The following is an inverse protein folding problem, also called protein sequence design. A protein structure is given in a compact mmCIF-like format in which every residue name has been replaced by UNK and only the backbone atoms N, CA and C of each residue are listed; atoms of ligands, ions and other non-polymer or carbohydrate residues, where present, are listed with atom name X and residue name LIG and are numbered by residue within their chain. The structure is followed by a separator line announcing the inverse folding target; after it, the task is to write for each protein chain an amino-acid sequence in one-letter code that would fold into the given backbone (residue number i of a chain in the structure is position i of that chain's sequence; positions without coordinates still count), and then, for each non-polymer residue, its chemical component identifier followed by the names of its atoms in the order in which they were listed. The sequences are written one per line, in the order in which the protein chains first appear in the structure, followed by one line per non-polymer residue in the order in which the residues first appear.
data_IF_010959637729
#
_entry.id   IF_010959637729
#
_cell.length_a   1.000
_cell.length_b   1.000
_cell.length_c   1.000
_cell.angle_alpha   90.00
_cell.angle_beta   90.00
_cell.angle_gamma   90.00
#
_symmetry.space_group_name_H-M   'P 1'
#
loop_
_entity.id
_entity.type
_entity.pdbx_description
1 polymer ?
#
# COMPACT_ATOMS: atom_id res chain seq x y z
N UNK A 1 14.75 10.95 -13.05
CA UNK A 1 13.27 10.45 -12.96
C UNK A 1 13.07 8.89 -13.15
N UNK A 2 13.05 7.86 -12.96
CA UNK A 2 12.88 6.75 -13.37
C UNK A 2 11.77 6.12 -14.11
N UNK A 3 11.35 5.42 -14.90
CA UNK A 3 10.71 5.89 -15.90
C UNK A 3 9.06 5.09 -15.07
N UNK A 4 9.34 4.30 -14.28
CA UNK A 4 8.08 4.00 -13.44
C UNK A 4 7.66 4.70 -12.94
N UNK A 5 8.39 5.64 -12.01
CA UNK A 5 7.85 6.47 -10.83
C UNK A 5 6.99 7.77 -12.46
N UNK A 6 7.44 7.65 -13.10
CA UNK A 6 6.66 8.92 -14.53
C UNK A 6 5.51 8.43 -14.41
N UNK A 7 5.38 7.16 -15.20
CA UNK A 7 4.29 6.27 -15.36
C UNK A 7 3.29 6.68 -14.29
N UNK A 8 3.54 6.01 -13.37
CA UNK A 8 2.74 6.40 -11.62
C UNK A 8 2.37 7.30 -11.36
N UNK A 9 3.14 8.78 -11.27
CA UNK A 9 2.44 9.99 -11.62
C UNK A 9 1.46 10.15 -12.45
N UNK A 10 1.59 9.71 -13.92
CA UNK A 10 0.56 10.14 -14.76
C UNK A 10 -0.61 9.82 -15.03
N UNK A 11 -0.66 8.14 -14.26
CA UNK A 11 -1.89 7.94 -14.03
C UNK A 11 -2.65 8.27 -12.79
N UNK A 12 -1.60 8.97 -11.11
CA UNK A 12 -2.19 9.71 -10.53
C UNK A 12 -2.85 11.13 -10.68
N UNK A 13 -2.37 11.96 -11.83
CA UNK A 13 -2.80 13.03 -12.04
C UNK A 13 -4.11 12.80 -13.56
N UNK A 14 -4.02 11.38 -14.22
CA UNK A 14 -5.05 11.20 -14.82
C UNK A 14 -6.32 11.08 -13.93
N UNK A 15 -6.51 10.36 -12.96
CA UNK A 15 -7.80 9.93 -12.24
C UNK A 15 -7.92 11.66 -11.46
N UNK A 16 -7.15 12.24 -11.21
CA UNK A 16 -7.58 13.67 -10.70
C UNK A 16 -8.16 14.38 -11.61
N UNK A 17 -7.95 14.62 -13.41
CA UNK A 17 -8.22 15.29 -14.28
C UNK A 17 -9.90 14.51 -14.25
N UNK A 18 -10.19 12.96 -14.13
CA UNK A 18 -10.87 12.37 -14.62
C UNK A 18 -12.01 12.43 -13.65
N UNK A 19 -11.70 12.75 -12.19
CA UNK A 19 -13.13 12.81 -10.93
C UNK A 19 -12.97 14.60 -11.37
N UNK A 20 -12.11 15.55 -11.27
CA UNK A 20 -12.85 17.25 -11.98
C UNK A 20 -13.28 17.42 -13.40
N UNK A 21 -13.65 16.14 -14.01
CA UNK A 21 -14.47 16.58 -15.18
C UNK A 21 -15.95 15.84 -15.17
N UNK A 22 -15.46 14.46 -14.26
CA UNK A 22 -16.99 13.47 -14.45
C UNK A 22 -17.80 13.24 -12.89
N UNK A 23 -16.94 13.69 -12.02
CA UNK A 23 -17.53 13.76 -10.85
C UNK A 23 -17.71 14.49 -10.33
N UNK A 24 -17.02 15.54 -10.03
CA UNK A 24 -17.16 17.12 -9.40
C UNK A 24 -18.53 17.90 -10.59
N UNK A 25 -19.22 18.37 -9.63
CA UNK A 25 -20.64 19.38 -9.92
C UNK A 25 -20.14 20.87 -9.25
N UNK A 26 -19.74 21.61 -10.01
CA UNK A 26 -19.90 21.95 -11.42
C UNK A 26 -18.56 21.14 -11.71
N UNK A 27 -18.37 20.85 -13.16
CA UNK A 27 -16.75 20.54 -13.44
C UNK A 27 -15.88 21.10 -13.47
N UNK A 28 -14.71 20.89 -13.79
CA UNK A 28 -13.42 21.63 -13.74
C UNK A 28 -12.37 21.11 -14.15
N UNK A 29 -11.31 21.91 -14.79
CA UNK A 29 -10.02 21.78 -15.47
C UNK A 29 -8.73 22.02 -14.43
N UNK A 30 -7.95 21.10 -14.18
CA UNK A 30 -6.59 20.92 -13.06
C UNK A 30 -5.99 22.21 -13.04
N UNK A 31 -6.05 23.47 -13.52
CA UNK A 31 -5.38 24.85 -13.90
C UNK A 31 -6.35 25.71 -12.87
N UNK A 32 -7.89 25.80 -13.44
CA UNK A 32 -8.95 25.77 -12.47
C UNK A 32 -9.73 25.78 -11.26
N UNK A 33 -8.86 24.17 -10.40
CA UNK A 33 -9.56 23.57 -9.53
C UNK A 33 -9.30 24.65 -8.41
N UNK A 34 -9.90 24.57 -7.62
CA UNK A 34 -9.74 25.27 -6.00
C UNK A 34 -8.90 24.58 -4.94
N UNK A 35 -8.74 24.87 -3.80
CA UNK A 35 -8.82 24.07 -2.92
C UNK A 35 -9.20 23.24 -2.39
N UNK A 36 -10.74 23.63 -2.60
CA UNK A 36 -11.91 22.96 -2.32
C UNK A 36 -12.29 21.77 -3.00
N UNK A 37 -11.95 22.16 -3.99
CA UNK A 37 -12.15 20.77 -5.28
C UNK A 37 -11.01 19.68 -4.80
N UNK A 38 -9.62 20.14 -4.80
CA UNK A 38 -8.69 19.33 -4.26
C UNK A 38 -8.97 18.19 -2.93
N UNK A 39 -9.49 19.21 -1.97
CA UNK A 39 -10.25 18.30 -0.52
C UNK A 39 -10.72 17.16 -1.16
N UNK A 40 -12.22 17.78 -1.83
CA UNK A 40 -12.86 16.95 -2.74
C UNK A 40 -12.49 15.48 -3.02
N UNK A 41 -11.74 15.85 -3.91
CA UNK A 41 -11.01 14.98 -4.71
C UNK A 41 -10.44 13.70 -3.59
N UNK A 42 -9.48 14.22 -2.37
CA UNK A 42 -8.94 13.54 -1.79
C UNK A 42 -10.19 12.79 -0.87
N UNK A 43 -10.97 13.35 -0.30
CA UNK A 43 -11.96 12.59 0.33
C UNK A 43 -12.65 11.50 -0.60
N UNK A 44 -12.88 11.86 -2.11
CA UNK A 44 -13.15 10.92 -2.67
C UNK A 44 -12.58 9.61 -3.09
N UNK A 45 -11.24 9.87 -3.43
CA UNK A 45 -10.17 8.94 -3.48
C UNK A 45 -9.81 8.51 -1.73
N UNK A 46 -9.99 8.49 -1.14
CA UNK A 46 -9.67 7.56 -0.23
C UNK A 46 -10.63 7.46 0.96
N UNK A 47 -12.34 7.42 0.37
CA UNK A 47 -13.23 7.07 1.11
C UNK A 47 -14.62 6.77 0.35
N UNK A 48 -15.01 7.40 -0.74
CA UNK A 48 -15.85 7.66 -1.61
C UNK A 48 -15.75 6.66 -2.92
N UNK A 49 -14.94 6.59 -3.66
CA UNK A 49 -14.14 6.13 -4.91
C UNK A 49 -14.92 4.20 -4.59
N UNK A 50 -14.70 3.58 -5.64
CA UNK A 50 -15.43 2.18 -5.73
C UNK A 50 -14.42 1.76 -4.88
N UNK A 51 -13.14 1.71 -5.21
CA UNK A 51 -12.06 1.11 -4.37
C UNK A 51 -10.97 2.37 -4.03
N UNK A 52 -11.13 2.34 -2.55
CA UNK A 52 -10.62 3.72 -1.92
C UNK A 52 -9.03 3.34 -2.05
N UNK A 53 -8.14 4.33 -1.88
CA UNK A 53 -7.19 4.04 -2.08
C UNK A 53 -6.26 4.34 -0.28
N UNK A 54 -5.24 3.42 0.07
CA UNK A 54 -4.93 3.47 1.67
C UNK A 54 -3.51 4.77 1.18
N UNK A 55 -3.20 5.15 2.60
CA UNK A 55 -2.30 5.95 2.92
C UNK A 55 -1.11 6.36 2.25
N UNK A 56 0.03 5.17 1.44
CA UNK A 56 0.58 5.42 0.78
C UNK A 56 0.61 5.56 -0.87
N UNK A 57 -0.73 5.24 -1.27
CA UNK A 57 -0.93 5.37 -2.49
C UNK A 57 -1.30 7.14 -2.49
N UNK A 58 -2.14 7.26 -1.27
CA UNK A 58 -2.61 8.80 -1.83
C UNK A 58 -1.04 9.76 -1.51
N UNK A 59 -0.29 9.68 -0.79
CA UNK A 59 0.75 10.55 -0.35
C UNK A 59 1.62 10.33 -1.85
N UNK A 60 1.54 9.25 -2.59
CA UNK A 60 2.08 9.24 -4.21
C UNK A 60 1.06 10.51 -4.97
N UNK A 61 -0.28 10.06 -5.23
CA UNK A 61 -1.05 10.99 -5.71
C UNK A 61 -0.51 12.30 -4.99
N UNK A 62 -1.06 12.60 -3.60
CA UNK A 62 0.13 14.33 -3.32
C UNK A 62 1.26 14.56 -3.93
N UNK A 63 1.83 14.03 -3.92
CA UNK A 63 3.36 14.06 -4.79
C UNK A 63 3.49 14.64 -5.77
N UNK A 64 2.52 13.79 -6.92
CA UNK A 64 2.10 14.40 -8.25
C UNK A 64 1.39 15.53 -7.98
N UNK A 65 0.40 15.45 -6.96
CA UNK A 65 -0.43 16.87 -7.65
C UNK A 65 0.59 18.31 -7.06
N UNK A 66 1.59 17.99 -6.29
CA UNK A 66 2.34 18.85 -5.67
C UNK A 66 3.04 19.19 -6.80
N UNK A 67 3.68 18.46 -7.65
CA UNK A 67 4.48 18.78 -8.84
C UNK A 67 4.17 19.18 -9.67
N UNK A 68 2.91 18.54 -9.85
CA UNK A 68 1.82 19.60 -11.36
C UNK A 68 2.15 21.09 -10.85
N UNK A 69 1.28 21.47 -9.77
CA UNK A 69 1.35 22.86 -9.33
C UNK A 69 2.75 23.55 -9.31
N UNK A 70 3.45 22.82 -8.71
CA UNK A 70 5.04 23.73 -8.88
C UNK A 70 5.23 24.25 -10.05
N UNK A 71 5.42 22.91 -10.89
CA UNK A 71 5.55 22.97 -12.31
C UNK A 71 4.67 23.81 -12.72
N UNK A 72 3.58 24.15 -12.64
CA UNK A 72 2.75 24.92 -13.39
C UNK A 72 2.73 26.48 -13.08
N UNK A 73 3.08 26.57 -11.86
CA UNK A 73 3.41 28.36 -11.25
C UNK A 73 5.11 28.40 -12.17
N UNK A 74 6.20 27.51 -11.61
CA UNK A 74 7.03 27.77 -12.41
C UNK A 74 7.60 27.96 -13.82
N UNK A 75 6.23 27.45 -14.90
CA UNK A 75 5.95 27.53 -16.14
C UNK A 75 5.65 28.91 -16.46
N UNK A 76 4.61 29.50 -15.56
CA UNK A 76 3.98 30.32 -15.65
C UNK A 76 2.62 30.40 -15.83
N UNK A 77 2.13 29.51 -16.21
CA UNK A 77 0.94 29.11 -16.31
C UNK A 77 -0.31 29.21 -15.26
N UNK A 78 0.37 29.36 -14.09
CA UNK A 78 -0.32 29.65 -12.66
C UNK A 78 0.47 31.17 -12.16
N UNK A 79 0.02 32.11 -11.44
CA UNK A 79 0.40 33.03 -10.90
C UNK A 79 0.92 32.33 -9.56
N UNK A 80 -0.21 31.54 -9.03
CA UNK A 80 0.23 30.99 -7.89
C UNK A 80 -0.36 29.77 -7.27
N UNK A 81 -0.20 29.03 -6.54
CA UNK A 81 -0.92 27.88 -6.43
C UNK A 81 -2.36 27.99 -5.77
N UNK A 82 -3.18 27.08 -6.39
CA UNK A 82 -4.57 26.81 -5.89
C UNK A 82 -4.73 26.93 -3.81
N UNK A 83 -3.63 26.01 -3.45
CA UNK A 83 -4.09 25.89 -1.98
C UNK A 83 -2.55 26.14 -1.52
N UNK A 84 -2.29 26.38 -0.41
CA UNK A 84 -1.52 26.46 0.67
C UNK A 84 -0.58 25.55 1.28
N UNK A 85 1.11 25.72 0.88
CA UNK A 85 1.52 24.86 1.35
C UNK A 85 2.41 25.68 2.82
N UNK A 86 1.66 24.84 4.06
CA UNK A 86 2.42 25.10 5.33
C UNK A 86 4.02 25.21 5.43
N UNK A 87 4.86 25.95 6.10
CA UNK A 87 6.04 25.88 6.40
C UNK A 87 6.75 24.59 7.07
N UNK A 88 5.84 24.03 7.52
CA UNK A 88 6.03 22.26 8.33
C UNK A 88 6.01 21.46 7.08
N UNK A 89 5.75 21.89 5.54
CA UNK A 89 5.69 20.91 4.84
C UNK A 89 4.36 20.12 4.85
N UNK A 90 2.90 20.45 5.42
CA UNK A 90 1.66 20.26 5.66
C UNK A 90 0.77 21.28 4.73
N UNK A 91 -0.15 20.54 4.43
CA UNK A 91 -1.27 21.39 3.27
C UNK A 91 -2.51 20.73 3.34
N UNK A 92 -3.49 21.10 2.81
CA UNK A 92 -4.68 20.60 3.05
C UNK A 92 -5.01 19.01 1.81
N UNK A 93 -3.91 18.88 1.42
CA UNK A 93 -4.22 17.51 1.12
C UNK A 93 -3.58 16.70 1.94
N UNK A 94 -3.13 16.71 2.79
CA UNK A 94 -1.70 15.86 4.29
C UNK A 94 -2.69 15.02 4.74
N UNK A 95 -2.78 13.84 4.21
CA UNK A 95 -3.86 12.78 5.43
C UNK A 95 -2.62 12.57 6.42
N UNK A 96 -3.12 11.93 7.27
CA UNK A 96 -1.83 11.95 8.77
C UNK A 96 -0.84 11.19 8.67
N UNK A 97 -0.06 10.87 9.83
CA UNK A 97 0.93 9.64 9.73
C UNK A 97 0.26 8.67 8.98
N UNK A 98 0.66 7.96 7.78
CA UNK A 98 0.85 7.00 6.96
C UNK A 98 1.08 5.91 7.90
N UNK A 99 -0.09 4.84 8.26
CA UNK A 99 0.51 3.51 9.58
C UNK A 99 2.09 3.09 8.99
N UNK A 100 2.85 2.61 9.54
CA UNK A 100 4.38 2.30 8.99
C UNK A 100 4.10 1.10 8.56
N UNK A 101 5.12 1.17 7.42
CA UNK A 101 4.96 -0.25 6.73
C UNK A 101 4.98 -1.74 7.34
N UNK A 102 3.75 -2.38 7.27
CA UNK A 102 3.48 -3.60 8.10
C UNK A 102 4.83 -4.44 6.65
N UNK A 103 5.62 -4.40 7.16
CA UNK A 103 6.74 -5.73 6.74
C UNK A 103 6.73 -6.46 7.91
N UNK A 104 5.94 -7.67 6.87
CA UNK A 104 5.31 -9.13 7.48
C UNK A 104 6.61 -9.84 7.73
N UNK A 105 7.49 -9.83 8.82
CA UNK A 105 8.97 -10.70 8.86
C UNK A 105 8.72 -11.92 8.64
N UNK A 106 9.64 -12.89 7.52
CA UNK A 106 9.32 -14.84 7.46
C UNK A 106 10.41 -15.51 8.57
N UNK A 107 9.03 -15.61 9.86
CA UNK A 107 10.20 -16.41 10.65
C UNK A 107 10.94 -17.58 10.32
N UNK A 108 11.79 -18.35 10.86
CA UNK A 108 13.05 -19.38 10.14
C UNK A 108 11.84 -20.57 9.51
N UNK A 109 11.09 -21.13 9.96
CA UNK A 109 10.44 -21.95 10.14
C UNK A 109 9.30 -21.99 8.93
N UNK A 110 8.78 -20.88 8.83
CA UNK A 110 7.70 -20.35 7.78
C UNK A 110 8.75 -19.93 6.26
N UNK A 111 10.17 -19.58 6.22
CA UNK A 111 10.99 -19.45 5.44
C UNK A 111 11.28 -21.03 4.85
N UNK A 112 11.50 -21.97 5.81
CA UNK A 112 11.75 -23.43 5.40
C UNK A 112 10.80 -24.35 4.23
N UNK A 113 9.22 -24.06 4.89
CA UNK A 113 7.96 -23.95 4.25
C UNK A 113 8.06 -23.48 3.21
N UNK A 114 8.15 -22.21 3.01
CA UNK A 114 8.11 -21.44 1.54
C UNK A 114 9.16 -21.70 0.59
N UNK A 115 10.49 -22.13 0.97
CA UNK A 115 11.72 -22.58 0.27
C UNK A 115 11.05 -23.96 -0.59
N UNK A 116 11.11 -25.33 0.35
CA UNK A 116 10.55 -26.25 0.21
C UNK A 116 9.21 -26.22 -0.45
N UNK A 117 8.32 -26.21 -0.56
CA UNK A 117 6.83 -26.15 -0.69
C UNK A 117 6.53 -25.15 -1.77
N UNK A 118 6.53 -24.07 -1.08
CA UNK A 118 5.90 -22.74 -2.18
C UNK A 118 6.76 -22.54 -3.40
N UNK A 119 8.53 -22.53 -2.91
CA UNK A 119 9.46 -22.40 -4.48
C UNK A 119 9.77 -23.73 -4.97
N UNK A 120 9.83 -24.89 -4.14
CA UNK A 120 10.40 -26.15 -4.59
C UNK A 120 9.29 -26.73 -5.31
N UNK A 121 7.79 -26.77 -4.67
CA UNK A 121 6.95 -27.47 -4.88
C UNK A 121 7.30 -28.65 -4.74
N UNK A 122 7.09 -28.87 -3.33
CA UNK A 122 7.38 -30.66 -2.54
C UNK A 122 6.03 -30.34 -2.00
N UNK A 123 5.47 -31.71 -1.47
CA UNK A 123 4.23 -31.13 -0.70
C UNK A 123 4.43 -31.16 0.27
N UNK A 124 3.20 -30.75 1.17
CA UNK A 124 3.68 -30.48 2.69
C UNK A 124 4.62 -31.21 3.29
N UNK A 125 3.89 -33.20 3.38
CA UNK A 125 4.19 -33.56 3.84
C UNK A 125 5.80 -34.10 3.72
N UNK A 126 6.22 -33.22 2.96
CA UNK A 126 7.98 -33.14 2.39
C UNK A 126 8.28 -34.18 1.33
N UNK A 127 7.46 -34.67 0.80
CA UNK A 127 7.38 -35.82 -0.45
C UNK A 127 7.06 -34.62 -1.83
N UNK A 128 7.60 -35.21 -3.05
CA UNK A 128 8.37 -34.81 -3.94
C UNK A 128 6.93 -34.18 -4.93
N UNK A 129 6.10 -33.36 -5.13
CA UNK A 129 5.02 -33.81 -6.10
C UNK A 129 6.15 -33.47 -7.70
N UNK A 130 5.41 -34.14 -8.35
CA UNK A 130 5.67 -35.07 -9.36
C UNK A 130 4.76 -34.01 -10.72
N UNK A 131 3.70 -33.07 -10.46
CA UNK A 131 3.03 -32.44 -11.32
C UNK A 131 3.53 -30.81 -11.26
N UNK A 132 4.75 -30.57 -10.26
CA UNK A 132 5.60 -29.50 -10.11
C UNK A 132 6.11 -29.34 -11.06
N UNK A 133 6.85 -28.33 -11.96
CA UNK A 133 7.52 -27.87 -13.06
C UNK A 133 9.04 -28.06 -12.27
N UNK A 134 9.54 -29.21 -12.60
CA UNK A 134 11.10 -29.20 -12.43
C UNK A 134 12.06 -27.92 -12.48
N UNK A 135 11.99 -26.98 -13.88
CA UNK A 135 12.59 -26.43 -14.34
C UNK A 135 12.21 -25.26 -13.35
N UNK A 136 11.48 -24.70 -12.93
CA UNK A 136 10.81 -23.70 -11.90
C UNK A 136 11.78 -24.27 -10.53
N UNK A 137 12.15 -25.42 -10.34
CA UNK A 137 12.26 -25.80 -8.98
C UNK A 137 14.03 -25.34 -8.93
N UNK A 138 14.77 -25.69 -9.86
CA UNK A 138 15.76 -25.79 -10.21
C UNK A 138 16.67 -24.29 -9.79
N UNK A 139 15.40 -23.40 -10.85
CA UNK A 139 15.94 -22.14 -10.89
C UNK A 139 15.41 -21.51 -9.49
N UNK A 140 14.33 -21.41 -8.80
CA UNK A 140 13.50 -20.32 -7.82
C UNK A 140 14.17 -21.18 -6.55
N UNK A 141 14.50 -22.04 -6.17
CA UNK A 141 14.74 -22.61 -4.68
C UNK A 141 16.34 -21.90 -4.54
N UNK A 142 17.25 -22.07 -5.65
CA UNK A 142 18.99 -21.85 -5.60
C UNK A 142 18.77 -19.97 -5.38
N UNK A 143 17.62 -19.65 -6.15
CA UNK A 143 18.18 -17.78 -6.69
C UNK A 143 17.53 -17.63 -5.22
N UNK A 144 16.29 -18.12 -4.56
CA UNK A 144 16.07 -17.15 -3.39
C UNK A 144 16.99 -17.43 -2.22
N UNK A 145 17.55 -18.27 -1.74
CA UNK A 145 18.45 -18.19 -0.85
C UNK A 145 19.41 -17.12 -0.63
N UNK A 146 20.20 -16.33 -2.11
CA UNK A 146 20.54 -15.06 -1.69
C UNK A 146 19.79 -13.89 -1.52
N UNK A 147 18.82 -13.81 -1.75
CA UNK A 147 17.58 -13.15 -1.84
C UNK A 147 17.86 -12.78 -0.69
N UNK A 148 17.05 -13.81 0.49
CA UNK A 148 16.98 -13.70 1.63
C UNK A 148 18.14 -13.94 2.68
N UNK A 149 19.14 -14.39 2.28
CA UNK A 149 20.62 -14.11 3.04
C UNK A 149 21.08 -12.78 2.89
N UNK A 150 21.11 -12.06 1.77
CA UNK A 150 21.80 -10.72 1.65
C UNK A 150 20.91 -9.78 2.09
N UNK A 151 19.48 -10.03 1.58
CA UNK A 151 18.29 -8.84 1.90
C UNK A 151 18.26 -8.03 0.89
N UNK A 152 18.14 -8.46 -0.57
CA UNK A 152 18.30 -7.84 -1.18
C UNK A 152 17.12 -7.43 -1.99
N UNK A 153 17.12 -6.77 -2.98
CA UNK A 153 15.91 -5.97 -3.16
C UNK A 153 15.72 -6.89 -4.47
N UNK A 154 14.35 -6.63 -4.88
CA UNK A 154 14.06 -7.94 -6.01
C UNK A 154 14.52 -6.96 -7.25
N UNK A 155 14.70 -5.94 -7.53
CA UNK A 155 15.08 -5.31 -8.66
C UNK A 155 16.80 -5.40 -8.56
N UNK A 156 17.32 -5.26 -7.53
CA UNK A 156 19.17 -5.49 -7.42
C UNK A 156 19.23 -7.27 -7.58
N UNK A 157 18.29 -8.34 -6.98
CA UNK A 157 18.93 -9.33 -7.61
C UNK A 157 18.06 -9.89 -8.99
N UNK A 158 17.53 -9.05 -9.69
CA UNK A 158 16.80 -9.28 -11.25
C UNK A 158 17.95 -8.81 -11.89
N UNK A 159 19.24 -7.91 -11.35
CA UNK A 159 20.19 -7.68 -12.65
C UNK A 159 21.62 -8.42 -11.36
N UNK A 160 21.37 -9.33 -11.12
CA UNK A 160 22.73 -9.91 -10.66
C UNK A 160 23.16 -10.89 -12.01
N UNK A 161 24.52 -10.74 -12.16
CA UNK A 161 25.58 -11.37 -13.10
C UNK A 161 26.06 -12.63 -12.95
N UNK A 162 25.93 -13.64 -13.51
CA UNK A 162 26.58 -14.77 -13.40
C UNK A 162 28.42 -14.35 -12.27
N UNK A 163 28.95 -13.58 -12.63
CA UNK A 163 30.24 -13.26 -12.49
C UNK A 163 30.39 -12.58 -11.37
N UNK A 164 29.25 -12.29 -11.06
CA UNK A 164 29.04 -11.60 -9.52
C UNK A 164 28.90 -12.61 -8.46
N UNK A 165 28.33 -14.03 -8.63
CA UNK A 165 28.19 -15.11 -8.01
C UNK A 165 29.25 -16.04 -8.14
N UNK A 166 29.75 -16.17 -6.74
CA UNK A 166 30.76 -16.78 -6.44
C UNK A 166 31.09 -18.10 -6.63
N UNK A 167 31.65 -18.78 -7.92
CA UNK A 167 31.14 -20.05 -8.22
C UNK A 167 31.55 -21.12 -7.36
N UNK A 168 30.90 -22.52 -7.69
CA UNK A 168 30.61 -23.25 -6.79
C UNK A 168 32.50 -23.94 -6.06
N UNK A 169 32.58 -23.22 -4.92
CA UNK A 169 33.92 -23.66 -4.17
C UNK A 169 34.16 -25.34 -3.91
N UNK A 170 34.71 -26.03 -4.32
CA UNK A 170 35.16 -27.48 -4.24
C UNK A 170 35.12 -28.04 -2.69
N UNK A 171 35.33 -27.19 -1.69
CA UNK A 171 35.27 -27.34 -0.32
C UNK A 171 34.02 -27.01 0.50
N UNK A 172 32.58 -26.47 0.11
CA UNK A 172 31.71 -26.40 1.07
C UNK A 172 31.34 -25.25 2.03
N UNK A 173 32.96 -24.53 1.71
CA UNK A 173 32.68 -23.30 2.48
C UNK A 173 31.99 -22.16 2.27
N UNK A 174 30.95 -21.59 3.11
CA UNK A 174 30.44 -20.25 2.50
C UNK A 174 31.18 -19.02 2.45
N UNK A 175 31.31 -19.03 1.27
CA UNK A 175 31.69 -17.66 0.94
C UNK A 175 31.32 -16.36 1.18
N UNK A 176 31.48 -15.49 1.66
CA UNK A 176 30.88 -14.12 1.82
C UNK A 176 31.09 -13.08 0.90
N UNK A 177 29.50 -13.07 0.11
CA UNK A 177 29.06 -12.06 -0.86
C UNK A 177 29.45 -10.99 -0.43
N UNK A 178 30.62 -9.64 -0.79
CA UNK A 178 30.59 -8.59 -0.86
C UNK A 178 30.11 -7.92 -1.85
N UNK A 179 28.78 -7.80 -1.62
CA UNK A 179 28.40 -6.59 -2.76
C UNK A 179 28.37 -5.60 -2.49
N UNK A 180 28.39 -4.64 -3.28
CA UNK A 180 28.87 -2.92 -2.78
C UNK A 180 27.55 -2.49 -2.36
N UNK A 181 27.74 -1.92 -1.12
CA UNK A 181 26.64 -1.08 -0.52
C UNK A 181 26.65 0.17 -0.82
N UNK A 182 25.04 0.49 -1.02
CA UNK A 182 25.14 1.73 -1.66
C UNK A 182 25.32 2.93 -0.07
N UNK A 183 26.22 3.79 -0.75
CA UNK A 183 26.18 4.93 0.08
C UNK A 183 25.44 5.19 1.28
N UNK A 184 25.85 4.53 2.66
CA UNK A 184 25.24 4.86 4.18
C UNK A 184 24.61 6.47 4.00
N UNK A 185 22.72 6.14 3.61
CA UNK A 185 22.52 7.66 3.85
C UNK A 185 22.55 7.85 5.65
N UNK A 186 23.36 9.28 5.94
CA UNK A 186 23.66 10.04 7.14
C UNK A 186 22.05 9.41 7.77
N UNK A 187 22.85 8.87 8.78
CA UNK A 187 21.76 8.43 9.83
C UNK A 187 21.36 9.51 10.27
N UNK A 188 20.03 9.69 10.66
CA UNK A 188 19.47 11.26 11.48
C UNK A 188 19.71 10.76 12.63
N UNK A 189 19.76 11.44 13.67
CA UNK A 189 19.96 10.75 15.43
C UNK A 189 18.92 10.29 15.87
N UNK A 190 18.29 9.04 15.92
CA UNK A 190 17.53 8.60 16.70
C UNK A 190 17.65 8.70 18.23
N UNK A 191 16.15 9.74 18.64
CA UNK A 191 16.03 10.59 20.08
C UNK A 191 16.19 9.14 20.68
N UNK A 192 17.01 9.30 22.11
CA UNK A 192 17.45 8.03 22.97
C UNK A 192 16.15 7.33 23.21
N UNK A 193 15.70 5.88 23.42
CA UNK A 193 14.98 5.37 24.01
C UNK A 193 15.44 5.33 25.40
N UNK A 194 14.69 5.84 26.05
CA UNK A 194 14.81 5.55 27.34
C UNK A 194 14.40 4.41 27.95
N UNK A 195 15.81 3.92 28.60
CA UNK A 195 15.98 2.78 29.19
C UNK A 195 15.28 2.58 30.95
N UNK A 196 14.27 2.34 30.68
CA UNK A 196 13.58 2.10 32.44
C UNK A 196 13.87 0.65 32.60
N UNK A 197 15.10 0.72 33.40
CA UNK A 197 15.20 -0.43 34.19
C UNK A 197 14.10 -0.93 34.97
N UNK A 198 13.62 -1.93 34.47
CA UNK A 198 12.53 -2.65 35.95
C UNK A 198 13.67 -3.02 37.17
N UNK A 199 13.19 -2.16 38.00
CA UNK A 199 13.15 -2.09 39.67
C UNK A 199 11.61 -2.97 39.98
N UNK A 200 12.15 -3.83 40.87
CA UNK A 200 11.46 -4.63 41.36
C UNK A 200 11.21 -4.02 42.85
N UNK A 201 9.89 -3.47 43.40
CA UNK A 201 9.58 -3.39 44.41
C UNK A 201 8.06 -4.00 44.45
N UNK A 202 8.09 -4.42 45.92
CA UNK A 202 6.79 -5.22 46.22
C UNK A 202 5.43 -4.36 46.47
N UNK A 203 4.34 -4.51 46.18
CA UNK A 203 2.86 -4.37 45.97
C UNK A 203 2.32 -4.10 47.16
N UNK A 204 1.57 -2.73 47.36
CA UNK A 204 0.97 -2.39 48.38
C UNK A 204 -0.34 -2.93 48.53
N UNK A 205 -0.52 -3.25 49.89
CA UNK A 205 -2.14 -3.81 50.45
C UNK A 205 -3.38 -2.91 49.97
N UNK A 206 -4.44 -3.52 50.18
CA UNK A 206 -5.50 -2.55 49.46
C UNK A 206 -6.41 -1.89 50.62
N UNK A 207 -6.30 -0.58 49.91
CA UNK A 207 -7.35 0.76 50.62
C UNK A 207 -8.98 0.02 50.15
N UNK A 208 -9.51 -0.08 50.82
CA UNK A 208 -11.43 -0.33 50.40
C UNK A 208 -11.59 1.05 50.36
N UNK A 209 -12.12 1.07 49.21
CA UNK A 209 -13.49 1.74 48.32
C UNK A 209 -14.88 1.30 48.78
N UNK A 210 -15.44 2.56 49.71
CA UNK A 210 -17.06 2.18 49.60
C UNK A 210 -17.88 2.10 48.65
N UNK A 211 -19.01 1.18 48.22
CA UNK A 211 -19.62 0.99 47.63
C UNK A 211 -20.43 2.41 46.87
N UNK A 212 -20.55 2.89 45.42
CA UNK A 212 -21.78 3.83 45.13
C UNK A 212 -22.79 3.05 44.95
N UNK A 213 -23.50 4.32 45.73
CA UNK A 213 -25.20 4.06 45.72
C UNK A 213 -25.95 4.19 44.61
N UNK A 214 -27.39 3.60 44.69
CA UNK A 214 -28.24 2.92 44.04
C UNK A 214 -28.82 4.04 42.54
N UNK A 215 -28.35 3.55 41.48
CA UNK A 215 -29.14 4.27 40.12
C UNK A 215 -30.69 4.63 40.30
N UNK A 216 -31.31 5.92 40.11
CA UNK A 216 -32.94 5.97 40.10
C UNK A 216 -33.32 4.75 38.98
N UNK A 217 -34.41 4.04 38.92
CA UNK A 217 -35.55 4.12 38.70
C UNK A 217 -35.76 3.69 36.66
N UNK A 218 -35.44 2.42 36.28
CA UNK A 218 -36.18 2.09 34.74
C UNK A 218 -37.48 1.47 35.20
N UNK A 219 -38.05 2.84 34.34
CA UNK A 219 -39.41 2.56 34.10
C UNK A 219 -39.75 1.81 32.51
N UNK A 220 -40.53 0.17 32.41
CA UNK A 220 -40.81 0.03 30.88
C UNK A 220 -42.34 0.30 30.50
N UNK A 221 -42.09 0.89 29.66
CA UNK A 221 -42.99 0.89 28.46
C UNK A 221 -42.90 -0.34 27.17
N UNK A 222 -44.06 -0.94 27.41
CA UNK A 222 -44.31 -1.97 26.61
C UNK A 222 -44.80 -1.42 24.65
N UNK A 223 -44.08 -2.27 24.05
CA UNK A 223 -44.84 -2.65 22.92
C UNK A 223 -45.67 -1.75 21.98
N UNK A 224 -45.64 -1.85 20.45
CA UNK A 224 -46.48 -1.67 19.59
C UNK A 224 -46.22 -0.44 18.66
N UNK A 225 -45.39 -0.77 17.20
CA UNK A 225 -46.94 -0.89 16.21
C UNK A 225 -45.34 -1.25 14.81
N UNK A 226 -45.74 -2.44 14.17
CA UNK A 226 -45.93 -2.01 12.61
C UNK A 226 -46.56 -0.95 11.79
N UNK A 227 -45.48 -0.47 11.05
CA UNK A 227 -46.37 0.20 9.42
C UNK A 227 -44.90 0.43 8.56
N UNK A 228 -45.78 -0.23 7.60
CA UNK A 228 -45.11 -0.60 6.41
C UNK A 228 -45.83 0.38 5.25
N UNK A 229 -44.43 1.85 4.73
CA UNK A 229 -44.20 2.10 3.79
C UNK A 229 -43.25 1.97 3.04
N UNK A 230 -43.46 1.44 1.95
CA UNK A 230 -43.68 1.53 0.38
C UNK A 230 -43.24 3.31 0.35
N UNK A 231 -41.97 3.62 -0.37
CA UNK A 231 -41.82 4.74 -1.24
C UNK A 231 -40.09 4.90 -1.89
N UNK A 232 -40.46 3.73 -3.12
CA UNK A 232 -39.44 4.72 -4.11
C UNK A 232 -37.92 5.04 -4.08
N UNK A 233 -37.33 4.27 -5.03
CA UNK A 233 -36.15 4.30 -5.26
C UNK A 233 -36.05 4.52 -6.93
N UNK A 234 -35.50 5.60 -7.18
CA UNK A 234 -35.49 5.63 -8.70
C UNK A 234 -34.16 5.06 -9.59
N UNK A 235 -34.75 4.48 -10.66
CA UNK A 235 -33.88 3.53 -11.59
C UNK A 235 -32.93 4.21 -12.14
N UNK A 236 -31.47 3.87 -12.14
CA UNK A 236 -30.42 3.94 -12.61
C UNK A 236 -29.28 2.82 -12.64
N UNK A 237 -29.50 1.37 -13.33
CA UNK A 237 -28.69 0.83 -13.18
C UNK A 237 -29.50 -0.88 -13.83
N UNK A 238 -29.96 -0.95 -15.15
CA UNK A 238 -30.18 -1.77 -15.68
C UNK A 238 -29.79 -1.90 -17.43
N UNK A 239 -29.02 -1.61 -17.64
CA UNK A 239 -28.24 -1.65 -19.06
C UNK A 239 -27.09 -2.12 -18.88
N UNK A 240 -26.43 -3.45 -19.17
CA UNK A 240 -25.28 -4.05 -19.59
C UNK A 240 -24.98 -5.29 -19.38
N UNK A 241 -26.07 -6.34 -19.32
CA UNK A 241 -25.61 -7.52 -19.30
C UNK A 241 -26.68 -8.17 -20.22
N UNK A 242 -26.76 -8.14 -21.66
CA UNK A 242 -27.01 -9.30 -22.19
C UNK A 242 -26.34 -8.33 -23.75
N UNK A 243 -25.38 -9.39 -24.58
CA UNK A 243 -24.69 -8.83 -25.81
C UNK A 243 -23.48 -9.67 -26.10
N UNK A 244 -23.77 -11.29 -26.77
CA UNK A 244 -23.29 -11.80 -27.59
C UNK A 244 -21.68 -11.91 -28.04
N UNK A 245 -21.06 -12.35 -27.60
CA UNK A 245 -19.59 -12.36 -28.08
C UNK A 245 -19.43 -14.13 -28.73
N UNK A 246 -19.83 -13.42 -30.23
CA UNK A 246 -19.97 -14.24 -31.43
C UNK A 246 -18.82 -14.17 -32.59
N UNK A 247 -17.69 -15.29 -31.95
CA UNK A 247 -16.45 -14.99 -33.07
C UNK A 247 -16.40 -14.21 -33.98
N UNK A 248 -15.17 -13.35 -34.65
CA UNK A 248 -15.12 -13.13 -36.13
C UNK A 248 -12.83 -13.30 -35.83
N UNK A 249 -12.45 -14.20 -36.78
CA UNK A 249 -11.17 -14.21 -36.49
C UNK A 249 -10.79 -13.46 -37.95
N UNK A 250 -10.04 -12.53 -38.57
CA UNK A 250 -9.81 -12.14 -39.74
C UNK A 250 -8.32 -12.99 -39.81
N UNK A 251 -8.35 -13.72 -41.21
CA UNK A 251 -7.33 -14.20 -41.96
C UNK A 251 -6.21 -13.54 -42.31
N UNK A 252 -5.09 -14.45 -42.27
CA UNK A 252 -3.66 -13.50 -42.66
C UNK A 252 -3.53 -13.92 -44.71
N UNK A 253 -2.95 -13.44 -45.36
CA UNK A 253 -2.64 -13.15 -46.46
C UNK A 253 -0.96 -13.82 -46.65
N UNK A 254 -0.93 -14.99 -47.32
CA UNK A 254 0.17 -15.27 -48.08
C UNK A 254 1.11 -14.72 -49.00
#
# INVERSE_FOLDING_TARGET
MEAESLRDYAYDLMGLEDFLARVLDPPTDLLSASEEDLVAFRRWRTQRAPVPVGPATWRRNRAAINGLYDWAVGSGLLRQRSYLRRRNGRDALSWGTAADLDVRHLSRAQWVMLHRVGLGGDLPDGSVDRRSRRAKRLRSMPAAEPAVTTGMRSREFSRLLDMEVPGPSRGGTAVPVTTPSPPCAPSSPRPAANLYAESLHPAPAPHGHPPPSPRPGRVPADSEAEAQEDGERPPLLQALTRGDLRADQPACPG
#
